data_IF_939727333932
#
_entry.id   IF_939727333932
#
_cell.length_a   1.000
_cell.length_b   1.000
_cell.length_c   1.000
_cell.angle_alpha   90.00
_cell.angle_beta   90.00
_cell.angle_gamma   90.00
#
_symmetry.space_group_name_H-M   'P 1'
#
loop_
_entity.id
_entity.type
_entity.pdbx_description
1 polymer ?
#
# COMPACT_ATOMS: atom_id res chain seq x y z
N UNK A 1 42.24 48.38 -16.36
CA UNK A 1 41.27 48.15 -15.11
C UNK A 1 40.37 47.06 -15.84
N UNK A 2 40.65 45.83 -15.63
CA UNK A 2 39.56 44.67 -16.15
C UNK A 2 38.28 44.27 -14.82
N UNK A 3 37.62 44.42 -14.91
CA UNK A 3 36.64 43.69 -14.00
C UNK A 3 36.06 42.21 -14.39
N UNK A 4 36.64 41.50 -13.77
CA UNK A 4 36.42 40.32 -13.65
C UNK A 4 34.73 39.79 -12.41
N UNK A 5 33.68 39.65 -13.47
CA UNK A 5 32.20 39.21 -13.37
C UNK A 5 32.28 38.13 -12.79
N UNK A 6 32.26 37.48 -11.40
CA UNK A 6 32.45 36.30 -10.61
C UNK A 6 30.45 35.74 -10.74
N UNK A 7 30.18 35.11 -12.12
CA UNK A 7 29.03 34.42 -11.84
C UNK A 7 28.74 33.38 -10.52
N UNK A 8 27.81 33.41 -9.95
CA UNK A 8 27.67 32.57 -8.52
C UNK A 8 26.84 31.43 -9.54
N UNK A 9 26.89 30.83 -10.36
CA UNK A 9 25.82 29.39 -10.44
C UNK A 9 25.29 28.86 -9.20
N UNK A 10 24.59 29.19 -8.67
CA UNK A 10 23.20 28.42 -7.63
C UNK A 10 22.65 27.21 -7.87
N UNK A 11 23.15 25.96 -7.74
CA UNK A 11 23.22 24.76 -7.94
C UNK A 11 21.74 24.67 -6.78
N UNK A 12 20.61 24.81 -7.88
CA UNK A 12 19.19 24.34 -7.16
C UNK A 12 18.74 22.73 -6.94
N UNK A 13 19.64 22.38 -5.89
CA UNK A 13 19.76 21.29 -5.49
C UNK A 13 17.61 20.72 -5.47
N UNK A 14 17.30 19.95 -6.60
CA UNK A 14 15.62 19.86 -6.28
C UNK A 14 15.66 18.43 -5.32
N UNK A 15 15.73 18.91 -4.28
CA UNK A 15 15.41 17.67 -3.37
C UNK A 15 14.02 17.16 -3.72
N UNK A 16 14.19 16.02 -4.35
CA UNK A 16 13.32 15.04 -4.82
C UNK A 16 12.78 14.30 -3.31
N UNK A 17 12.04 15.15 -2.56
CA UNK A 17 11.40 14.74 -1.77
C UNK A 17 11.37 13.24 -1.80
N UNK A 18 11.89 12.36 -0.60
CA UNK A 18 12.34 10.50 -1.15
C UNK A 18 10.65 10.33 -0.60
N UNK A 19 9.97 9.57 -1.53
CA UNK A 19 8.59 8.72 -0.68
C UNK A 19 8.89 8.21 -0.01
N UNK A 20 8.70 7.94 1.43
CA UNK A 20 9.21 7.18 2.50
C UNK A 20 7.76 6.83 3.30
N UNK A 21 7.83 5.83 3.96
CA UNK A 21 6.82 4.69 4.67
C UNK A 21 6.22 5.92 6.27
N UNK A 22 5.66 6.32 6.57
CA UNK A 22 5.42 7.64 7.67
C UNK A 22 5.48 6.51 8.89
N UNK A 23 5.63 6.46 9.91
CA UNK A 23 5.81 5.85 11.39
C UNK A 23 4.14 6.41 11.44
N UNK A 24 3.63 5.60 11.73
CA UNK A 24 1.92 5.36 12.57
C UNK A 24 1.84 5.83 13.95
N UNK A 25 1.58 7.04 13.88
CA UNK A 25 0.58 7.76 15.29
C UNK A 25 -0.08 7.65 15.53
N UNK A 26 -0.89 6.86 14.99
CA UNK A 26 -2.63 6.75 15.15
C UNK A 26 -2.63 5.34 15.95
N UNK A 27 -4.27 5.38 16.57
CA UNK A 27 -4.74 4.72 17.23
C UNK A 27 -4.62 2.83 17.29
N UNK A 28 -4.99 1.70 18.08
CA UNK A 28 -5.45 0.64 17.37
C UNK A 28 -5.60 0.46 15.94
N UNK A 29 -5.50 -0.61 15.26
CA UNK A 29 -5.85 -0.86 14.04
C UNK A 29 -7.46 -1.33 13.88
N UNK A 30 -8.33 -0.94 13.10
CA UNK A 30 -9.60 -0.61 12.95
C UNK A 30 -10.14 -2.29 12.52
N UNK A 31 -10.49 -3.24 13.41
CA UNK A 31 -11.58 -4.13 12.51
C UNK A 31 -11.52 -4.16 11.18
N UNK A 32 -11.34 -5.64 10.73
CA UNK A 32 -11.09 -5.61 9.27
C UNK A 32 -11.59 -6.98 9.28
N UNK A 33 -12.91 -6.54 8.32
CA UNK A 33 -13.57 -8.54 8.58
C UNK A 33 -14.51 -8.06 6.85
N UNK A 34 -13.78 -8.60 5.43
CA UNK A 34 -14.58 -8.75 4.40
C UNK A 34 -14.11 -9.99 3.52
N UNK A 35 -15.03 -10.11 2.65
CA UNK A 35 -15.14 -11.19 1.74
C UNK A 35 -14.39 -10.97 0.37
N UNK A 36 -13.53 -11.84 0.24
CA UNK A 36 -12.71 -12.09 -1.06
C UNK A 36 -13.89 -12.09 -2.38
N UNK A 37 -13.13 -12.02 -3.65
CA UNK A 37 -14.20 -11.87 -5.24
C UNK A 37 -14.57 -13.49 -5.12
N UNK A 38 -14.17 -14.59 -4.50
CA UNK A 38 -14.54 -15.89 -4.09
C UNK A 38 -15.39 -16.05 -3.44
N UNK A 39 -15.75 -15.35 -2.72
CA UNK A 39 -16.72 -15.20 -1.24
C UNK A 39 -15.86 -15.77 0.62
N UNK A 40 -14.77 -15.97 0.02
CA UNK A 40 -14.15 -16.30 1.21
C UNK A 40 -13.80 -14.84 2.47
N UNK A 41 -14.56 -15.45 3.45
CA UNK A 41 -14.04 -14.52 4.62
C UNK A 41 -13.15 -14.22 5.28
N UNK A 42 -12.33 -13.03 5.30
CA UNK A 42 -10.95 -12.58 5.61
C UNK A 42 -11.78 -11.57 7.20
N UNK A 43 -10.27 -11.54 7.76
CA UNK A 43 -10.26 -11.09 9.31
C UNK A 43 -8.58 -10.70 9.41
N UNK A 44 -8.28 -9.80 10.07
CA UNK A 44 -7.40 -9.05 10.23
C UNK A 44 -6.49 -9.99 11.35
N UNK A 45 -7.14 -10.31 12.33
CA UNK A 45 -7.19 -11.10 13.49
C UNK A 45 -6.57 -12.45 12.82
N UNK A 46 -6.83 -13.20 11.81
CA UNK A 46 -6.50 -14.26 10.91
C UNK A 46 -5.04 -14.54 10.67
N UNK A 47 -4.58 -13.35 10.16
CA UNK A 47 -3.39 -12.97 10.18
C UNK A 47 -2.39 -12.40 11.14
N UNK A 48 -2.69 -12.92 12.48
CA UNK A 48 -1.55 -12.73 13.55
C UNK A 48 -0.33 -13.75 13.55
N UNK A 49 0.77 -12.88 13.56
CA UNK A 49 1.84 -13.60 13.53
C UNK A 49 2.72 -13.34 11.82
N UNK A 50 2.08 -12.70 10.94
CA UNK A 50 2.57 -12.30 9.93
C UNK A 50 2.34 -10.58 9.80
N UNK A 51 3.36 -10.19 8.76
CA UNK A 51 3.13 -8.94 8.25
C UNK A 51 1.86 -8.73 7.06
N UNK A 52 1.81 -7.74 7.55
CA UNK A 52 0.26 -7.60 6.31
C UNK A 52 0.15 -6.05 6.20
N UNK A 53 0.27 -6.05 4.88
CA UNK A 53 0.17 -5.07 4.05
C UNK A 53 -1.45 -4.91 3.12
N UNK A 54 -1.36 -3.33 3.77
CA UNK A 54 -3.53 -3.27 3.65
C UNK A 54 -3.41 -2.02 2.76
N UNK A 55 -3.98 -2.40 1.46
CA UNK A 55 -3.62 -1.00 0.28
C UNK A 55 -5.79 -0.94 -0.03
N UNK A 56 -5.34 0.48 0.23
CA UNK A 56 -7.25 0.80 -0.34
C UNK A 56 -7.31 1.53 -1.36
N UNK A 57 -8.08 0.97 -2.58
CA UNK A 57 -7.63 0.96 -3.97
C UNK A 57 -9.13 0.88 -4.79
N UNK A 58 -9.48 1.15 -6.00
CA UNK A 58 -10.25 1.26 -6.71
C UNK A 58 -9.81 1.08 -8.25
N UNK A 59 -10.83 0.75 -9.55
CA UNK A 59 -10.46 0.51 -10.80
C UNK A 59 -10.29 1.85 -11.50
N UNK A 60 -10.66 2.65 -11.02
CA UNK A 60 -10.97 4.02 -11.53
C UNK A 60 -9.62 4.86 -10.84
N UNK A 61 -9.18 4.98 -10.08
CA UNK A 61 -7.73 5.23 -9.06
C UNK A 61 -6.98 5.10 -10.22
N UNK A 62 -6.48 5.91 -10.96
CA UNK A 62 -4.88 5.66 -11.84
C UNK A 62 -4.03 5.73 -10.85
N UNK A 63 -3.53 6.09 -9.74
CA UNK A 63 -2.55 6.22 -8.99
C UNK A 63 -2.15 4.84 -8.28
N UNK A 64 -3.86 4.18 -8.18
CA UNK A 64 -3.66 2.86 -7.58
C UNK A 64 -3.47 1.91 -8.60
N UNK A 65 -3.79 1.96 -9.53
CA UNK A 65 -3.27 0.75 -10.88
C UNK A 65 -1.95 1.13 -11.44
N UNK A 66 -1.36 1.85 -10.83
CA UNK A 66 -0.31 1.93 -11.55
C UNK A 66 0.84 1.48 -10.25
N UNK A 67 0.47 1.68 -9.10
CA UNK A 67 1.75 0.96 -8.00
C UNK A 67 1.01 -0.50 -7.94
N UNK A 68 -0.21 -1.50 -8.37
CA UNK A 68 -0.68 -2.80 -8.34
C UNK A 68 0.53 -3.89 -8.70
N UNK A 69 1.65 -3.41 -10.34
CA UNK A 69 2.72 -4.04 -10.22
C UNK A 69 3.77 -4.48 -9.01
N UNK A 70 4.01 -2.75 -8.67
CA UNK A 70 4.93 -2.94 -7.50
C UNK A 70 4.77 -3.57 -6.25
N UNK A 71 2.99 -3.64 -6.07
CA UNK A 71 2.88 -4.48 -4.90
C UNK A 71 3.14 -6.11 -5.32
N UNK A 72 2.87 -6.41 -5.91
CA UNK A 72 2.78 -7.93 -6.80
C UNK A 72 4.41 -8.23 -7.10
N UNK A 73 5.19 -7.20 -7.10
CA UNK A 73 6.74 -7.80 -6.88
C UNK A 73 7.17 -7.89 -5.88
N UNK A 74 6.68 -6.98 -4.47
CA UNK A 74 7.01 -7.05 -3.15
C UNK A 74 6.44 -8.43 -3.06
N UNK A 75 5.23 -8.72 -3.16
CA UNK A 75 4.80 -9.77 -2.36
C UNK A 75 5.56 -10.97 -3.23
N UNK A 76 5.94 -11.25 -4.01
CA UNK A 76 6.69 -12.23 -5.14
C UNK A 76 7.96 -12.12 -3.70
N UNK A 77 8.68 -10.90 -3.69
CA UNK A 77 10.23 -10.88 -3.21
C UNK A 77 9.65 -11.21 -1.82
N UNK A 78 9.01 -11.73 -1.25
CA UNK A 78 8.75 -12.03 0.53
C UNK A 78 7.87 -13.72 0.37
N UNK A 79 7.94 -14.16 -1.03
CA UNK A 79 7.29 -15.73 -0.87
C UNK A 79 7.81 -16.25 -0.36
N UNK A 80 7.82 -17.44 0.67
CA UNK A 80 7.75 -17.74 1.97
C UNK A 80 8.15 -17.71 2.94
N UNK A 81 7.98 -16.12 3.32
CA UNK A 81 8.19 -15.71 4.42
C UNK A 81 6.49 -15.04 4.92
N UNK A 82 6.27 -14.82 6.34
CA UNK A 82 5.04 -14.20 6.99
C UNK A 82 4.66 -13.47 6.79
N UNK A 83 4.48 -12.81 5.09
CA UNK A 83 4.07 -11.57 5.19
C UNK A 83 2.70 -11.90 4.03
N UNK A 84 1.31 -10.80 4.24
CA UNK A 84 0.63 -10.80 2.97
C UNK A 84 0.38 -9.50 2.50
N UNK A 85 -0.18 -9.51 1.52
CA UNK A 85 -0.92 -8.25 0.70
C UNK A 85 -2.56 -8.11 0.76
N UNK A 86 -3.12 -7.20 1.39
CA UNK A 86 -4.44 -7.35 1.13
C UNK A 86 -4.86 -6.13 0.53
N UNK A 87 -5.81 -6.46 -0.36
CA UNK A 87 -6.07 -4.94 -1.68
C UNK A 87 -7.38 -5.26 -1.30
N UNK A 88 -8.12 -4.01 -0.47
CA UNK A 88 -9.38 -3.36 -0.45
C UNK A 88 -9.93 -3.07 -1.45
N UNK A 89 -10.85 -3.35 -2.36
CA UNK A 89 -11.64 -2.57 -2.93
C UNK A 89 -12.59 -1.91 -2.49
N UNK A 90 -12.61 -0.79 -2.69
CA UNK A 90 -14.15 0.32 -2.39
C UNK A 90 -15.36 0.51 -3.64
N UNK A 91 -16.23 -0.39 -2.65
CA UNK A 91 -17.70 0.19 -3.51
C UNK A 91 -17.83 -0.14 -5.28
N UNK A 92 -16.90 -1.15 -5.83
CA UNK A 92 -16.84 -1.54 -6.68
C UNK A 92 -17.47 -3.01 -6.90
N UNK A 93 -18.84 -3.31 -7.76
CA UNK A 93 -19.17 -4.64 -8.13
C UNK A 93 -18.00 -5.74 -8.21
N UNK A 94 -17.77 -6.90 -8.27
CA UNK A 94 -16.80 -7.69 -8.42
C UNK A 94 -16.71 -7.70 -10.28
N UNK A 95 -17.56 -7.88 -10.70
CA UNK A 95 -17.14 -7.72 -12.23
C UNK A 95 -16.44 -7.21 -12.68
N UNK A 96 -16.53 -5.55 -12.34
CA UNK A 96 -15.60 -4.52 -12.62
C UNK A 96 -14.06 -4.71 -12.00
N UNK A 97 -14.33 -5.41 -10.95
CA UNK A 97 -12.48 -5.84 -10.38
C UNK A 97 -11.95 -6.84 -11.46
N UNK A 98 -13.09 -7.95 -11.55
CA UNK A 98 -12.11 -9.14 -12.26
C UNK A 98 -11.95 -8.67 -14.19
N UNK A 99 -12.86 -7.92 -14.64
CA UNK A 99 -12.40 -7.29 -16.28
C UNK A 99 -11.08 -6.48 -15.62
N UNK A 100 -11.05 -5.86 -14.89
CA UNK A 100 -8.99 -4.85 -14.20
C UNK A 100 -8.55 -6.26 -14.60
N UNK A 101 -8.81 -7.31 -14.07
CA UNK A 101 -7.82 -8.42 -13.35
C UNK A 101 -7.86 -9.20 -14.82
N UNK A 102 -8.47 -9.24 -15.74
CA UNK A 102 -8.08 -9.78 -16.76
C UNK A 102 -6.51 -8.83 -17.78
N UNK A 103 -7.07 -7.48 -17.42
CA UNK A 103 -5.59 -7.31 -17.95
C UNK A 103 -4.12 -7.10 -17.43
N UNK A 104 -4.69 -6.95 -16.15
CA UNK A 104 -3.84 -6.65 -14.78
C UNK A 104 -3.56 -7.97 -14.00
N UNK A 105 -3.22 -9.14 -14.12
CA UNK A 105 -3.39 -10.16 -13.24
C UNK A 105 -2.52 -9.66 -12.15
N UNK A 106 -3.06 -9.87 -10.84
CA UNK A 106 -2.13 -9.77 -9.27
C UNK A 106 -2.30 -11.12 -8.40
N UNK A 107 -1.07 -11.55 -7.95
CA UNK A 107 -0.99 -12.68 -7.22
C UNK A 107 -1.94 -12.56 -5.41
N UNK A 108 -2.32 -11.63 -5.07
CA UNK A 108 -2.40 -11.02 -3.78
C UNK A 108 -3.96 -11.47 -3.69
N UNK A 109 -4.73 -11.03 -2.22
CA UNK A 109 -5.49 -10.98 -2.03
C UNK A 109 -6.52 -10.03 -1.89
N UNK A 110 -7.72 -10.14 -3.32
CA UNK A 110 -8.67 -8.95 -3.24
C UNK A 110 -10.02 -8.77 -2.15
N UNK A 111 -9.78 -7.86 -1.43
CA UNK A 111 -11.14 -7.90 -0.39
C UNK A 111 -12.20 -6.99 -1.05
N UNK A 112 -13.81 -6.76 -0.84
CA UNK A 112 -14.95 -5.94 -0.86
C UNK A 112 -15.46 -4.90 -0.07
N UNK A 113 -14.84 -4.24 0.07
CA UNK A 113 -15.64 -2.90 1.07
C UNK A 113 -16.66 -2.56 0.32
N UNK A 114 -17.91 -3.35 0.11
CA UNK A 114 -19.09 -3.02 -0.33
C UNK A 114 -19.78 -1.74 -0.23
N UNK A 115 -19.68 -1.13 0.98
CA UNK A 115 -20.18 -0.25 1.50
C UNK A 115 -19.35 1.10 2.12
N UNK A 116 -17.69 0.79 1.96
CA UNK A 116 -16.65 1.70 2.45
C UNK A 116 -16.95 1.96 3.72
N UNK A 117 -17.38 1.16 4.67
CA UNK A 117 -17.10 1.14 6.24
C UNK A 117 -16.13 0.51 6.75
N UNK A 118 -15.52 -0.30 6.45
CA UNK A 118 -13.85 -0.70 6.53
C UNK A 118 -13.03 0.52 6.46
N UNK A 119 -12.98 0.81 5.06
CA UNK A 119 -12.33 1.86 4.47
C UNK A 119 -12.43 3.55 5.07
N UNK A 120 -13.68 4.16 5.94
CA UNK A 120 -13.99 4.81 6.51
C UNK A 120 -13.05 4.42 8.13
N UNK A 121 -13.51 3.16 8.79
CA UNK A 121 -13.09 3.24 10.02
C UNK A 121 -11.72 3.05 9.85
N UNK A 122 -10.72 2.91 8.84
CA UNK A 122 -9.15 2.83 8.53
C UNK A 122 -8.88 4.35 8.22
N UNK A 123 -10.01 5.65 8.27
CA UNK A 123 -9.59 6.96 7.21
C UNK A 123 -8.90 6.63 6.10
N UNK A 124 -9.27 6.10 5.17
CA UNK A 124 -8.25 5.63 3.61
C UNK A 124 -9.34 6.66 3.17
N UNK A 125 -9.39 7.58 3.07
CA UNK A 125 -10.00 9.46 2.60
C UNK A 125 -9.44 9.56 1.17
N UNK A 126 -8.47 9.05 1.14
CA UNK A 126 -7.85 9.46 -0.42
C UNK A 126 -7.01 8.15 -0.90
N UNK A 127 -6.89 7.75 -2.05
CA UNK A 127 -6.63 6.45 -2.79
C UNK A 127 -5.20 7.44 -3.47
N UNK A 128 -4.08 6.38 -3.75
CA UNK A 128 -4.17 4.99 -2.57
C UNK A 128 -3.57 5.00 -1.18
N UNK A 129 -4.45 4.18 -0.30
CA UNK A 129 -3.84 4.46 1.14
C UNK A 129 -3.81 2.95 1.53
N UNK A 130 -2.42 3.03 1.94
CA UNK A 130 -1.66 1.87 2.28
C UNK A 130 -1.06 1.80 4.25
N UNK A 131 -1.39 0.84 4.51
CA UNK A 131 -1.53 0.92 6.12
C UNK A 131 -0.47 -0.49 6.43
N UNK A 132 0.84 -0.77 7.33
CA UNK A 132 1.70 -1.79 6.90
C UNK A 132 1.23 -1.97 8.66
N UNK A 133 0.61 -3.75 8.89
CA UNK A 133 0.57 -4.06 10.11
C UNK A 133 1.44 -5.27 10.66
N UNK A 134 2.03 -5.40 11.66
CA UNK A 134 3.15 -5.89 12.13
C UNK A 134 2.26 -7.10 12.74
N UNK A 135 3.07 -7.85 13.01
CA UNK A 135 2.49 -9.88 13.52
C UNK A 135 1.68 -9.84 15.07
N UNK A 136 1.89 -8.28 15.47
CA UNK A 136 0.77 -8.23 16.40
C UNK A 136 -0.05 -7.61 16.49
N UNK A 137 -0.76 -7.34 15.13
CA UNK A 137 -1.56 -7.17 14.69
C UNK A 137 -1.50 -5.16 15.04
N UNK A 138 -0.96 -4.66 15.41
CA UNK A 138 -0.71 -2.96 15.41
C UNK A 138 0.04 -2.06 14.04
N UNK A 139 -0.62 -1.13 13.38
CA UNK A 139 -0.41 -0.41 12.59
C UNK A 139 1.04 -0.22 12.79
N UNK A 140 1.64 -0.01 11.81
CA UNK A 140 3.38 0.10 12.14
C UNK A 140 3.82 1.36 10.91
N UNK A 141 3.57 1.24 10.12
CA UNK A 141 3.50 2.46 8.87
C UNK A 141 2.13 2.89 7.86
N UNK A 142 2.34 3.67 7.73
CA UNK A 142 1.23 4.65 6.81
C UNK A 142 1.52 5.09 5.92
N UNK A 143 1.15 5.09 4.25
CA UNK A 143 1.32 5.74 3.29
C UNK A 143 0.16 6.26 2.43
N UNK A 144 0.09 7.49 1.80
CA UNK A 144 -1.25 8.34 1.10
C UNK A 144 -0.19 8.35 -0.22
N UNK A 145 -1.37 7.97 -1.33
CA UNK A 145 -0.41 8.02 -2.58
C UNK A 145 0.40 7.34 -3.46
N UNK A 146 0.46 7.52 -4.56
CA UNK A 146 1.43 6.41 -5.67
C UNK A 146 2.53 5.92 -4.58
N UNK A 147 3.03 4.83 -4.57
CA UNK A 147 3.89 4.27 -4.58
C UNK A 147 4.78 2.75 -5.12
N UNK A 148 6.33 3.44 -5.34
CA UNK A 148 6.81 1.72 -6.31
C UNK A 148 7.48 0.87 -4.88
N UNK A 149 6.28 0.62 -4.32
CA UNK A 149 6.43 -0.73 -3.68
C UNK A 149 7.63 -2.44 -3.43
N UNK A 150 8.15 -1.82 -4.84
CA UNK A 150 9.46 -3.01 -5.10
C UNK A 150 10.80 -2.01 -4.48
N UNK A 151 10.78 -0.74 -4.06
CA UNK A 151 12.37 -0.09 -4.02
C UNK A 151 12.85 -1.14 -2.89
N UNK A 152 13.94 -0.64 -2.95
CA UNK A 152 14.97 -1.78 -2.04
C UNK A 152 14.70 -1.02 -0.47
N UNK A 153 14.35 0.62 0.04
CA UNK A 153 14.41 1.11 1.17
C UNK A 153 12.60 0.41 1.50
N UNK A 154 11.58 0.38 0.34
CA UNK A 154 10.39 0.09 1.33
C UNK A 154 10.43 -1.51 1.85
N UNK A 155 11.04 -2.19 0.54
CA UNK A 155 11.25 -3.71 1.26
C UNK A 155 11.83 -3.68 2.20
N UNK A 156 12.67 -3.15 2.54
CA UNK A 156 13.94 -3.41 3.88
C UNK A 156 12.50 -2.89 4.93
N UNK A 157 12.35 -2.02 5.17
CA UNK A 157 11.51 -1.42 6.14
C UNK A 157 10.50 -2.23 6.14
N UNK A 158 9.90 -3.25 5.40
CA UNK A 158 8.57 -3.97 5.90
C UNK A 158 9.48 -5.25 6.16
N UNK A 159 10.10 -5.73 5.49
CA UNK A 159 11.20 -7.01 6.10
C UNK A 159 11.65 -6.79 7.20
N UNK A 160 11.99 -5.90 7.98
CA UNK A 160 12.38 -5.71 9.33
C UNK A 160 11.06 -6.02 10.39
N UNK A 161 9.83 -5.75 10.05
CA UNK A 161 9.10 -6.40 11.19
C UNK A 161 8.69 -7.61 10.95
N UNK A 162 9.27 -8.61 9.98
CA UNK A 162 8.91 -9.83 10.02
C UNK A 162 9.63 -10.57 11.33
N UNK A 163 8.52 -11.63 11.76
CA UNK A 163 9.58 -12.36 12.58
C UNK A 163 10.51 -13.15 12.80
#
# INVERSE_FOLDING_TARGET
MRRFLLALAAAWCCAAGAQELKPWTGGAAPALVLQDLEGRSHSLASYRGKVVLINFWATWCEPCREEMPSLDRLRRSMEGRPFVVLAVNLAEPPSRIRGYLEKMPVGFTLLLDRDTAVAKAWKARILPATFIVGPDGKIRYSYVGELDWSQEKVRRTIAALLP
#
